data_IF_910552565272
#
_entry.id   IF_910552565272
#
_cell.length_a   1.000
_cell.length_b   1.000
_cell.length_c   1.000
_cell.angle_alpha   90.00
_cell.angle_beta   90.00
_cell.angle_gamma   90.00
#
_symmetry.space_group_name_H-M   'P 1'
#
loop_
_entity.id
_entity.type
_entity.pdbx_description
1 polymer ?
#
# COMPACT_ATOMS: atom_id res chain seq x y z
N UNK A 1 -44.16 -3.32 64.48
CA UNK A 1 -43.56 -2.22 63.84
C UNK A 1 -41.97 -3.12 62.91
N UNK A 2 -42.02 -3.80 61.98
CA UNK A 2 -40.71 -3.85 61.74
C UNK A 2 -40.18 -2.78 60.27
N UNK A 3 -39.43 -2.36 60.16
CA UNK A 3 -38.25 -1.59 59.37
C UNK A 3 -37.69 -2.81 58.25
N UNK A 4 -37.97 -2.24 56.87
CA UNK A 4 -37.73 -3.26 55.99
C UNK A 4 -36.24 -2.19 56.12
N UNK A 5 -35.03 -2.91 55.51
CA UNK A 5 -34.20 -2.25 55.04
C UNK A 5 -33.51 -3.04 53.94
N UNK A 6 -33.96 -1.92 52.84
CA UNK A 6 -33.73 -1.52 51.87
C UNK A 6 -32.67 -2.41 51.27
N UNK A 7 -31.98 -3.14 51.14
CA UNK A 7 -30.93 -3.38 50.52
C UNK A 7 -30.61 -3.10 48.88
N UNK A 8 -30.30 -2.06 48.61
CA UNK A 8 -29.35 -1.59 47.41
C UNK A 8 -28.33 -2.77 46.59
N UNK A 9 -29.22 -3.52 45.49
CA UNK A 9 -27.99 -4.39 45.22
C UNK A 9 -27.20 -3.79 44.08
N UNK A 10 -26.37 -3.41 44.40
CA UNK A 10 -25.34 -2.94 43.28
C UNK A 10 -24.89 -4.00 42.53
N UNK A 11 -25.27 -4.22 41.31
CA UNK A 11 -24.56 -5.03 40.71
C UNK A 11 -23.29 -4.72 39.68
N UNK A 12 -22.62 -4.73 40.37
CA UNK A 12 -20.96 -4.66 40.29
C UNK A 12 -20.70 -5.35 39.06
N UNK A 13 -20.65 -4.67 37.55
CA UNK A 13 -20.83 -6.22 36.63
C UNK A 13 -18.89 -6.19 36.57
N UNK A 14 -18.51 -7.34 36.57
CA UNK A 14 -17.31 -7.35 36.93
C UNK A 14 -16.20 -6.83 35.67
N UNK A 15 -15.44 -6.20 36.14
CA UNK A 15 -14.57 -5.35 35.60
C UNK A 15 -13.74 -6.32 34.44
N UNK A 16 -13.49 -6.36 33.01
CA UNK A 16 -13.01 -7.40 32.24
C UNK A 16 -11.46 -7.07 32.82
N UNK A 17 -10.61 -6.41 33.43
CA UNK A 17 -9.42 -6.79 34.43
C UNK A 17 -9.65 -7.29 35.67
N UNK A 18 -10.72 -7.48 36.47
CA UNK A 18 -11.11 -8.42 37.41
C UNK A 18 -10.78 -9.58 37.11
N UNK A 19 -11.55 -9.90 35.97
CA UNK A 19 -11.46 -11.60 35.35
C UNK A 19 -9.93 -12.01 34.82
N UNK A 20 -9.28 -10.96 34.25
CA UNK A 20 -8.04 -11.16 34.00
C UNK A 20 -7.03 -11.63 35.51
N UNK A 21 -7.58 -10.73 36.33
CA UNK A 21 -6.57 -10.53 37.56
C UNK A 21 -6.74 -12.40 38.03
N UNK A 22 -7.69 -12.70 38.26
CA UNK A 22 -8.43 -13.91 38.72
C UNK A 22 -7.47 -15.28 37.45
N UNK A 23 -7.73 -15.24 36.23
CA UNK A 23 -7.05 -15.98 35.48
C UNK A 23 -5.11 -15.93 35.70
N UNK A 24 -4.89 -14.86 36.58
CA UNK A 24 -3.11 -15.11 36.58
C UNK A 24 -2.61 -14.54 35.18
N UNK A 25 -3.03 -13.76 34.63
CA UNK A 25 -3.16 -13.17 33.57
C UNK A 25 -2.21 -11.74 33.62
N UNK A 26 -0.94 -11.78 33.92
CA UNK A 26 -0.35 -10.27 34.29
C UNK A 26 -0.97 -9.46 34.42
N UNK A 27 -0.39 -8.32 35.84
CA UNK A 27 -0.79 -7.70 36.30
C UNK A 27 -1.17 -6.22 35.40
N UNK A 28 -0.02 -6.48 34.10
CA UNK A 28 -0.34 -5.42 33.45
C UNK A 28 -0.18 -5.14 32.01
N UNK A 29 -1.61 -4.52 31.36
CA UNK A 29 -1.78 -4.97 30.35
C UNK A 29 -0.91 -4.38 29.04
N UNK A 30 -1.10 -5.59 27.90
CA UNK A 30 -0.55 -5.57 26.64
C UNK A 30 -0.09 -3.96 26.25
N UNK A 31 1.26 -3.66 26.03
CA UNK A 31 1.34 -2.17 25.31
C UNK A 31 0.28 -1.98 24.12
N UNK A 32 0.26 -1.07 24.11
CA UNK A 32 -0.70 -0.37 22.45
C UNK A 32 0.17 -0.86 21.24
N UNK A 33 -0.41 -1.05 20.29
CA UNK A 33 0.33 -1.39 18.87
C UNK A 33 1.08 -0.16 18.72
N UNK A 34 2.50 -0.91 18.43
CA UNK A 34 3.11 0.12 17.35
C UNK A 34 2.73 0.47 16.11
N UNK A 35 2.94 2.07 15.67
CA UNK A 35 2.16 2.42 14.19
C UNK A 35 4.07 2.10 13.57
N UNK A 36 3.49 1.74 12.38
CA UNK A 36 5.05 1.32 11.45
C UNK A 36 4.49 1.50 10.60
N UNK A 37 5.18 2.80 9.25
CA UNK A 37 4.76 3.30 7.95
C UNK A 37 5.82 1.88 7.26
N UNK A 38 5.05 0.61 6.56
CA UNK A 38 6.08 -0.04 5.84
C UNK A 38 6.10 0.55 4.27
N UNK A 39 7.36 0.42 4.39
CA UNK A 39 8.03 0.96 2.47
C UNK A 39 8.45 -0.28 1.84
N UNK A 40 7.70 -0.41 0.71
CA UNK A 40 7.81 -1.03 0.00
C UNK A 40 9.13 -1.46 -0.53
N UNK A 41 9.79 -3.01 -0.72
CA UNK A 41 10.76 -3.50 -0.93
C UNK A 41 11.11 -3.50 -2.61
N UNK A 42 12.40 -3.39 -3.15
CA UNK A 42 12.74 -3.80 -4.45
C UNK A 42 11.97 -4.47 -5.03
N UNK A 43 11.81 -5.70 -4.80
CA UNK A 43 10.78 -7.13 -5.06
C UNK A 43 9.64 -6.59 -4.85
N UNK A 44 9.04 -5.92 -4.02
CA UNK A 44 7.53 -5.51 -4.04
C UNK A 44 7.06 -4.49 -5.27
N UNK A 45 8.30 -3.97 -5.64
CA UNK A 45 8.41 -2.92 -6.85
C UNK A 45 7.97 -3.55 -8.42
N UNK A 46 9.16 -5.11 -8.19
CA UNK A 46 8.71 -5.68 -9.29
C UNK A 46 8.19 -6.32 -9.75
N UNK A 47 7.22 -6.75 -8.28
CA UNK A 47 5.73 -7.67 -8.44
C UNK A 47 4.67 -6.59 -9.17
N UNK A 48 5.07 -5.11 -8.28
CA UNK A 48 3.60 -4.25 -8.56
C UNK A 48 2.80 -3.48 -7.71
N UNK A 49 2.86 -4.94 -6.42
CA UNK A 49 1.89 -4.95 -5.48
C UNK A 49 2.48 -5.43 -4.29
N UNK A 50 2.00 -5.16 -2.81
CA UNK A 50 2.34 -5.11 -1.45
C UNK A 50 1.23 -5.54 -0.71
N UNK A 51 1.55 -6.63 0.54
CA UNK A 51 0.27 -6.42 1.37
C UNK A 51 0.82 -5.09 2.71
N UNK A 52 -0.49 -4.63 2.92
CA UNK A 52 -0.31 -3.45 3.91
C UNK A 52 -1.22 -3.91 5.06
N UNK A 53 -1.05 -3.88 6.38
CA UNK A 53 -1.49 -4.58 7.37
C UNK A 53 -1.92 -3.48 8.49
N UNK A 54 -3.05 -3.47 8.65
CA UNK A 54 -4.06 -2.58 9.73
C UNK A 54 -4.66 -3.41 10.74
N UNK A 55 -4.70 -1.94 12.06
CA UNK A 55 -5.66 -2.28 12.91
C UNK A 55 -6.95 -0.94 13.20
N UNK A 56 -7.65 -1.74 12.96
CA UNK A 56 -9.29 -0.91 13.70
C UNK A 56 -9.34 -0.74 14.99
N UNK A 57 -9.15 0.18 15.84
CA UNK A 57 -9.55 0.20 17.41
C UNK A 57 -11.11 -0.07 17.68
N UNK A 58 -11.65 -0.95 18.44
CA UNK A 58 -13.08 -1.11 18.73
C UNK A 58 -13.25 0.34 19.85
N UNK A 59 -14.78 0.84 18.98
CA UNK A 59 -15.45 1.84 19.62
C UNK A 59 -14.39 2.90 19.71
N UNK A 60 -13.61 3.21 18.71
CA UNK A 60 -12.80 4.27 18.13
C UNK A 60 -12.66 4.66 16.76
N UNK A 61 -12.76 5.52 16.21
CA UNK A 61 -12.36 5.69 14.74
C UNK A 61 -10.58 5.98 14.85
N UNK A 62 -9.87 4.63 14.70
CA UNK A 62 -8.46 5.20 14.86
C UNK A 62 -8.23 3.74 13.97
N UNK A 63 -7.05 3.95 13.08
CA UNK A 63 -6.86 3.22 12.10
C UNK A 63 -5.30 3.03 12.35
N UNK A 64 -4.50 2.44 12.69
CA UNK A 64 -3.14 2.16 12.79
C UNK A 64 -2.69 1.32 11.94
N UNK A 65 -1.41 1.59 11.02
CA UNK A 65 -0.41 0.70 10.24
C UNK A 65 0.57 -0.01 10.80
N UNK A 66 0.43 -1.53 10.81
CA UNK A 66 1.39 -2.21 11.63
C UNK A 66 2.16 -3.10 10.49
N UNK A 67 3.13 -3.76 11.09
CA UNK A 67 4.07 -4.58 10.19
C UNK A 67 3.35 -6.12 10.15
N UNK A 68 3.75 -6.87 9.40
CA UNK A 68 3.59 -8.32 9.00
C UNK A 68 3.17 -9.20 10.53
N UNK A 69 4.78 -9.32 11.67
CA UNK A 69 4.74 -9.60 12.62
C UNK A 69 3.81 -9.23 13.61
N UNK A 70 3.30 -8.00 13.81
CA UNK A 70 1.88 -7.62 14.77
C UNK A 70 1.24 -7.94 14.29
N UNK A 71 0.78 -7.93 12.79
CA UNK A 71 -0.50 -8.68 12.49
C UNK A 71 -0.32 -9.81 12.81
N UNK A 72 0.52 -10.49 12.11
CA UNK A 72 -0.12 -12.04 12.61
C UNK A 72 -0.37 -12.44 14.49
N UNK A 73 0.45 -11.55 15.26
CA UNK A 73 0.10 -11.80 16.62
C UNK A 73 -1.39 -11.21 17.04
N UNK A 74 -2.04 -10.63 16.57
CA UNK A 74 -3.18 -9.81 16.76
C UNK A 74 -3.90 -11.02 16.00
N UNK A 75 -3.86 -11.53 14.83
CA UNK A 75 -4.88 -12.70 14.34
C UNK A 75 -4.62 -14.09 14.95
N UNK A 76 -3.57 -14.19 15.71
CA UNK A 76 -3.54 -15.25 16.53
C UNK A 76 -3.65 -15.03 17.94
N UNK A 77 -4.29 -13.85 18.21
CA UNK A 77 -4.62 -13.80 19.66
C UNK A 77 -3.91 -13.81 20.49
N UNK A 78 -2.67 -13.54 20.49
CA UNK A 78 -0.81 -13.82 21.47
C UNK A 78 -1.61 -13.23 22.57
N UNK A 79 -1.03 -13.71 23.74
CA UNK A 79 -1.71 -12.89 24.98
C UNK A 79 -0.62 -11.45 25.33
N UNK A 80 0.47 -11.45 24.43
CA UNK A 80 0.94 -10.31 24.57
C UNK A 80 0.67 -9.05 24.09
N UNK A 81 -0.62 -8.89 22.98
CA UNK A 81 -1.20 -7.92 22.69
C UNK A 81 -2.49 -7.90 23.28
N UNK A 82 -3.58 -6.49 22.59
CA UNK A 82 -4.68 -6.01 23.18
C UNK A 82 -5.30 -6.75 21.85
N UNK A 83 -5.42 -7.96 21.72
CA UNK A 83 -6.25 -8.54 20.14
C UNK A 83 -7.59 -8.42 20.75
N UNK A 84 -8.49 -8.02 21.95
CA UNK A 84 -9.67 -7.88 22.24
C UNK A 84 -10.22 -6.43 21.92
N UNK A 85 -9.10 -5.53 21.70
CA UNK A 85 -9.70 -3.85 21.54
C UNK A 85 -9.02 -3.75 20.08
N UNK A 86 -8.98 -4.78 19.09
CA UNK A 86 -8.34 -4.23 17.73
C UNK A 86 -9.02 -5.21 16.36
N UNK A 87 -9.37 -4.71 15.45
CA UNK A 87 -9.63 -5.58 14.40
C UNK A 87 -8.27 -6.33 13.38
N UNK A 88 -7.92 -6.80 13.12
CA UNK A 88 -6.66 -6.74 12.42
C UNK A 88 -7.28 -7.30 11.04
N UNK A 89 -6.86 -6.20 9.74
CA UNK A 89 -7.42 -6.58 8.53
C UNK A 89 -5.99 -6.21 7.35
N UNK A 90 -6.08 -6.74 6.69
CA UNK A 90 -5.04 -6.39 5.44
C UNK A 90 -5.43 -6.02 4.48
N UNK A 91 -4.52 -5.21 3.35
CA UNK A 91 -4.85 -4.69 2.00
C UNK A 91 -3.76 -4.81 1.02
N UNK A 92 -4.05 -5.76 -0.21
CA UNK A 92 -3.36 -5.21 -1.02
C UNK A 92 -3.32 -3.95 -1.70
N UNK A 93 -2.26 -3.51 -1.86
CA UNK A 93 -1.79 -1.70 -2.29
C UNK A 93 -0.82 -2.25 -3.21
N UNK A 94 -1.07 -1.72 -4.87
CA UNK A 94 -0.70 -1.46 -5.96
C UNK A 94 -0.26 -0.29 -6.32
N UNK A 95 0.97 -0.50 -6.32
CA UNK A 95 2.25 0.61 -6.33
C UNK A 95 2.69 1.02 -8.03
N UNK A 96 2.62 0.10 -8.86
CA UNK A 96 3.13 -0.08 -10.42
C UNK A 96 2.06 -0.08 -11.56
N UNK A 97 1.82 0.82 -12.71
CA UNK A 97 1.33 0.35 -13.58
C UNK A 97 0.81 2.60 -14.10
N UNK A 98 0.19 2.24 -14.55
CA UNK A 98 -0.71 3.33 -14.74
C UNK A 98 -1.40 4.54 -13.33
N UNK A 99 -0.41 5.61 -13.19
CA UNK A 99 -1.13 6.07 -11.92
C UNK A 99 -2.50 6.29 -11.76
N UNK A 100 -3.11 6.78 -12.74
CA UNK A 100 -4.80 7.12 -12.51
C UNK A 100 -5.15 5.28 -11.82
N UNK A 101 -4.61 4.38 -12.64
CA UNK A 101 -5.27 3.36 -12.66
C UNK A 101 -5.09 3.23 -11.42
N UNK A 102 -3.66 3.11 -10.54
CA UNK A 102 -3.14 2.49 -9.51
C UNK A 102 -3.85 3.20 -8.32
N UNK A 103 -4.37 4.67 -8.53
CA UNK A 103 -5.23 5.29 -7.72
C UNK A 103 -6.76 5.14 -7.58
N UNK A 104 -7.28 4.61 -8.34
CA UNK A 104 -8.77 4.18 -8.49
C UNK A 104 -8.88 2.78 -7.84
N UNK A 105 -7.52 1.98 -8.32
CA UNK A 105 -7.71 0.15 -7.58
C UNK A 105 -7.53 0.94 -6.27
N UNK A 106 -6.42 1.04 -6.02
CA UNK A 106 -6.56 1.48 -4.44
C UNK A 106 -7.65 2.40 -3.59
N UNK A 107 -7.79 3.06 -4.42
CA UNK A 107 -9.35 3.37 -3.76
C UNK A 107 -10.38 2.91 -3.25
N UNK A 108 -10.62 2.21 -4.68
CA UNK A 108 -11.74 0.54 -4.62
C UNK A 108 -11.36 -0.39 -3.35
N UNK A 109 -10.36 -0.70 -3.54
CA UNK A 109 -9.89 -1.75 -2.60
C UNK A 109 -10.15 -1.52 -0.93
N UNK A 110 -9.56 0.34 -0.49
CA UNK A 110 -9.94 0.65 0.57
C UNK A 110 -11.37 1.11 0.83
N UNK A 111 -12.38 1.39 -0.17
CA UNK A 111 -14.13 1.21 -0.08
C UNK A 111 -14.22 0.21 0.10
N UNK A 112 -13.87 -1.16 -0.04
CA UNK A 112 -14.72 -2.71 -0.50
C UNK A 112 -13.86 -3.03 1.16
N UNK A 113 -13.20 -2.91 1.63
CA UNK A 113 -12.42 -3.07 3.02
C UNK A 113 -13.50 -2.52 3.85
N UNK A 114 -13.54 -1.05 3.87
CA UNK A 114 -14.36 -0.29 4.68
C UNK A 114 -16.16 -0.83 4.73
N UNK A 115 -16.17 -0.81 3.69
CA UNK A 115 -17.64 -1.28 3.74
C UNK A 115 -17.66 -2.83 4.38
N UNK A 116 -17.07 -3.21 3.55
CA UNK A 116 -17.24 -5.33 4.11
C UNK A 116 -17.32 -5.56 5.64
N UNK A 117 -16.16 -4.20 5.89
CA UNK A 117 -15.75 -5.01 7.78
C UNK A 117 -16.41 -3.91 8.77
N UNK A 118 -17.19 -2.92 7.83
CA UNK A 118 -17.67 -2.12 8.46
C UNK A 118 -16.68 -0.99 9.56
N UNK A 119 -15.71 -0.99 9.27
CA UNK A 119 -14.54 0.14 10.00
C UNK A 119 -14.68 1.05 9.33
N UNK A 120 -15.47 1.82 10.42
CA UNK A 120 -15.02 3.89 10.16
C UNK A 120 -13.90 4.29 9.87
N UNK A 121 -13.82 5.34 8.78
CA UNK A 121 -12.55 6.23 8.74
C UNK A 121 -11.48 5.75 7.94
N UNK A 122 -11.63 4.45 7.61
CA UNK A 122 -10.41 3.71 6.78
C UNK A 122 -9.94 4.83 5.78
N UNK A 123 -11.21 5.22 4.97
CA UNK A 123 -10.88 5.97 3.05
C UNK A 123 -9.95 7.48 4.12
N UNK A 124 -10.91 7.71 4.86
CA UNK A 124 -10.35 9.08 5.46
C UNK A 124 -8.81 8.87 6.13
N UNK A 125 -8.46 7.73 6.57
CA UNK A 125 -6.58 7.65 6.93
C UNK A 125 -6.05 7.79 6.01
N UNK A 126 -5.99 7.29 4.62
CA UNK A 126 -5.21 7.64 3.53
C UNK A 126 -5.18 9.30 2.93
N UNK A 127 -6.26 9.75 3.62
CA UNK A 127 -5.75 11.41 3.18
C UNK A 127 -5.84 11.69 1.46
N UNK A 128 -6.83 11.49 0.83
CA UNK A 128 -6.58 11.45 -0.91
C UNK A 128 -5.32 10.45 -1.26
N UNK A 129 -4.75 10.42 -0.27
CA UNK A 129 -3.12 9.81 -1.10
C UNK A 129 -3.37 8.17 -1.31
N UNK A 130 -4.34 7.37 -2.04
CA UNK A 130 -4.36 6.10 -2.59
C UNK A 130 -3.22 5.70 -3.78
N UNK A 131 -2.39 6.74 -4.49
CA UNK A 131 -1.35 6.46 -4.92
C UNK A 131 -0.02 6.70 -4.33
N UNK A 132 0.00 6.22 -2.70
CA UNK A 132 1.11 6.22 -2.07
C UNK A 132 2.09 5.67 -2.14
N UNK A 133 3.17 5.50 -2.44
CA UNK A 133 4.24 4.82 -2.76
C UNK A 133 4.37 4.34 -4.17
N UNK A 134 3.24 5.50 -4.95
CA UNK A 134 3.81 4.87 -6.49
C UNK A 134 5.15 4.98 -7.12
N UNK A 135 5.46 4.11 -7.73
CA UNK A 135 6.51 4.43 -8.46
C UNK A 135 6.54 3.69 -10.33
N UNK A 136 6.62 4.61 -11.33
CA UNK A 136 7.00 4.16 -12.21
C UNK A 136 7.72 2.94 -12.53
N UNK A 137 8.73 2.83 -11.67
CA UNK A 137 9.31 1.58 -12.42
C UNK A 137 10.29 1.47 -11.05
N UNK A 138 11.44 -0.24 -10.74
CA UNK A 138 11.47 -0.66 -9.79
C UNK A 138 12.44 -0.21 -9.18
N UNK A 139 12.72 1.33 -9.39
CA UNK A 139 13.58 2.14 -8.42
C UNK A 139 14.54 2.22 -9.37
N UNK A 140 14.75 1.96 -10.58
CA UNK A 140 16.20 2.28 -11.50
C UNK A 140 15.25 3.25 -12.83
N UNK A 141 16.39 3.83 -13.15
CA UNK A 141 16.41 4.94 -14.36
C UNK A 141 16.04 3.57 -15.91
N UNK A 142 14.99 3.59 -16.36
CA UNK A 142 15.35 2.91 -17.65
C UNK A 142 15.38 3.65 -18.59
N UNK A 143 16.62 3.75 -19.53
CA UNK A 143 17.32 4.81 -20.33
C UNK A 143 17.18 3.18 -21.75
N UNK A 144 17.08 4.83 -22.92
CA UNK A 144 17.42 4.15 -24.40
C UNK A 144 15.64 3.23 -24.77
N UNK A 145 14.57 4.08 -24.65
CA UNK A 145 13.26 3.63 -24.55
C UNK A 145 12.69 4.28 -25.91
N UNK A 146 12.41 3.52 -26.99
CA UNK A 146 11.85 4.05 -27.96
C UNK A 146 10.57 4.38 -28.35
N UNK A 147 9.66 5.48 -29.06
CA UNK A 147 8.29 5.50 -29.08
C UNK A 147 7.93 5.86 -30.64
N UNK A 148 7.35 5.23 -31.24
CA UNK A 148 6.84 6.04 -32.73
C UNK A 148 5.63 7.14 -32.95
N UNK A 149 5.51 7.79 -31.67
CA UNK A 149 4.32 8.87 -31.66
C UNK A 149 3.21 8.33 -31.51
N UNK A 150 2.55 7.21 -31.33
CA UNK A 150 1.54 6.78 -30.84
C UNK A 150 1.10 6.50 -29.53
N UNK A 151 2.31 6.62 -28.85
CA UNK A 151 2.12 6.33 -27.20
C UNK A 151 2.20 7.35 -26.64
N UNK A 152 3.02 8.08 -26.36
CA UNK A 152 3.36 9.73 -25.43
C UNK A 152 3.03 10.67 -26.66
N UNK A 153 2.98 11.87 -25.48
CA UNK A 153 2.67 13.00 -26.25
C UNK A 153 3.40 14.18 -25.00
N UNK A 154 3.97 15.18 -25.94
CA UNK A 154 4.90 16.27 -24.85
C UNK A 154 3.63 16.89 -23.96
N UNK A 155 3.96 17.02 -22.62
CA UNK A 155 3.19 17.83 -21.82
C UNK A 155 2.90 18.95 -21.96
N UNK A 156 4.10 19.76 -22.15
CA UNK A 156 4.42 21.32 -22.28
C UNK A 156 3.39 21.38 -23.75
N UNK A 157 3.17 20.88 -24.77
CA UNK A 157 2.88 21.01 -25.95
C UNK A 157 1.85 20.52 -26.61
N UNK A 158 1.44 19.24 -26.16
CA UNK A 158 0.43 18.07 -26.33
C UNK A 158 0.83 17.59 -27.95
N UNK A 159 1.85 17.82 -28.67
CA UNK A 159 2.36 17.08 -29.56
C UNK A 159 2.58 16.01 -29.59
N UNK A 160 2.25 14.74 -30.45
CA UNK A 160 2.86 13.42 -30.47
C UNK A 160 4.09 13.65 -30.33
N UNK A 161 5.05 13.03 -29.64
CA UNK A 161 6.46 12.87 -29.19
C UNK A 161 7.15 11.19 -30.00
N UNK A 162 7.55 11.05 -31.06
CA UNK A 162 8.79 10.49 -31.63
C UNK A 162 9.94 10.34 -31.29
N UNK A 163 10.65 9.16 -31.13
CA UNK A 163 11.91 9.35 -31.07
C UNK A 163 12.45 8.78 -29.42
N UNK A 164 13.92 8.56 -28.86
CA UNK A 164 14.12 8.03 -27.91
C UNK A 164 13.57 8.78 -26.53
N UNK A 165 12.93 8.14 -25.96
CA UNK A 165 12.90 8.30 -24.21
C UNK A 165 13.63 7.83 -22.99
N UNK A 166 13.34 8.06 -22.22
CA UNK A 166 13.45 7.56 -20.46
C UNK A 166 12.68 7.93 -19.31
N UNK A 167 12.59 6.37 -19.25
CA UNK A 167 11.58 6.75 -17.95
C UNK A 167 12.17 6.83 -16.04
N UNK A 168 11.64 7.61 -15.79
CA UNK A 168 12.35 8.15 -14.01
C UNK A 168 11.48 7.29 -12.65
N UNK A 169 11.82 6.80 -11.85
CA UNK A 169 10.88 6.07 -11.17
C UNK A 169 9.87 7.02 -10.65
N UNK A 170 10.15 8.33 -10.17
CA UNK A 170 9.33 9.11 -9.35
C UNK A 170 8.66 9.91 -10.28
N UNK A 171 9.63 10.41 -11.85
CA UNK A 171 9.03 11.57 -12.35
C UNK A 171 7.89 10.91 -13.64
N UNK A 172 8.28 9.90 -14.12
CA UNK A 172 7.77 9.35 -15.01
C UNK A 172 8.44 9.60 -16.56
N UNK A 173 8.03 8.75 -17.92
CA UNK A 173 8.56 9.10 -18.97
C UNK A 173 8.75 10.57 -18.80
N UNK A 174 10.06 10.58 -19.83
CA UNK A 174 10.56 12.09 -20.32
C UNK A 174 11.41 11.93 -21.83
N UNK A 175 11.27 13.41 -22.19
CA UNK A 175 12.26 13.34 -23.15
C UNK A 175 13.50 12.90 -23.30
N UNK A 176 14.18 12.48 -24.18
CA UNK A 176 15.79 11.92 -24.57
C UNK A 176 16.17 10.23 -24.21
N UNK A 177 17.23 10.28 -24.40
CA UNK A 177 17.41 8.67 -24.33
C UNK A 177 17.81 8.33 -22.89
N UNK A 178 18.76 9.05 -22.43
CA UNK A 178 19.11 8.93 -20.96
C UNK A 178 18.81 10.31 -20.29
N UNK A 179 18.71 10.09 -19.21
CA UNK A 179 18.41 10.97 -17.83
C UNK A 179 19.85 12.23 -17.58
N UNK A 180 19.47 13.32 -17.97
CA UNK A 180 20.23 14.23 -17.70
C UNK A 180 19.78 15.25 -16.63
N UNK A 181 20.77 15.79 -16.31
CA UNK A 181 20.78 17.05 -15.10
C UNK A 181 20.20 18.39 -15.78
N UNK A 182 20.03 18.37 -16.65
CA UNK A 182 19.49 19.64 -17.35
C UNK A 182 18.08 18.73 -17.51
N UNK A 183 16.87 19.96 -17.55
CA UNK A 183 15.66 20.38 -17.47
C UNK A 183 15.45 19.76 -18.93
N UNK A 184 14.24 18.56 -19.04
CA UNK A 184 13.92 18.44 -20.02
C UNK A 184 12.29 17.81 -20.05
N UNK A 185 11.54 18.11 -21.11
CA UNK A 185 10.07 17.91 -21.06
C UNK A 185 9.17 16.33 -21.00
N UNK A 186 8.71 16.50 -19.93
CA UNK A 186 7.61 14.72 -19.38
C UNK A 186 6.73 14.34 -20.56
N UNK A 187 6.79 13.80 -20.62
CA UNK A 187 6.21 12.68 -21.64
C UNK A 187 4.40 11.99 -20.62
N UNK A 188 3.26 12.71 -21.43
CA UNK A 188 2.05 12.05 -20.96
C UNK A 188 1.66 11.03 -21.77
N UNK A 189 0.75 9.85 -21.90
CA UNK A 189 0.34 8.94 -22.51
C UNK A 189 -0.63 9.40 -23.19
N UNK A 190 -0.80 9.47 -24.46
CA UNK A 190 -2.10 9.81 -25.41
C UNK A 190 -3.42 8.96 -25.09
N UNK A 191 -3.52 7.86 -24.49
CA UNK A 191 -4.56 7.27 -24.08
C UNK A 191 -4.61 6.33 -22.72
N UNK A 192 -5.39 6.52 -22.18
CA UNK A 192 -5.20 6.15 -21.30
C UNK A 192 -4.93 4.53 -20.83
N UNK A 193 -5.41 3.77 -21.41
CA UNK A 193 -4.91 2.26 -21.81
C UNK A 193 -3.44 2.04 -22.01
N UNK A 194 -2.45 3.02 -21.81
CA UNK A 194 -1.20 2.30 -22.36
C UNK A 194 -0.62 1.73 -21.04
N UNK A 195 -0.73 1.08 -20.75
CA UNK A 195 0.59 0.23 -19.82
C UNK A 195 1.60 0.60 -20.13
N UNK A 196 2.25 1.24 -19.10
CA UNK A 196 3.68 1.47 -19.39
C UNK A 196 4.39 0.06 -19.40
N UNK A 197 4.81 -0.52 -20.06
CA UNK A 197 5.33 -1.61 -20.31
C UNK A 197 6.42 -1.49 -19.14
N UNK A 198 5.95 -2.21 -18.24
CA UNK A 198 6.80 -3.00 -17.62
C UNK A 198 7.98 -3.72 -18.10
N UNK A 199 9.20 -2.99 -18.09
CA UNK A 199 10.15 -3.21 -18.55
C UNK A 199 10.79 -5.02 -17.91
N UNK A 200 9.76 -6.16 -18.18
CA UNK A 200 10.67 -7.20 -17.71
C UNK A 200 11.65 -7.18 -18.21
N UNK A 201 12.78 -7.83 -17.47
CA UNK A 201 14.14 -8.09 -17.81
C UNK A 201 14.00 -9.32 -18.71
N UNK A 202 13.18 -8.56 -20.26
CA UNK A 202 13.66 -9.98 -21.19
C UNK A 202 15.18 -9.00 -22.03
N UNK A 203 16.10 -9.85 -20.66
CA UNK A 203 17.57 -9.67 -21.53
C UNK A 203 17.58 -10.27 -22.90
N UNK A 204 17.72 -9.51 -23.74
CA UNK A 204 17.94 -9.17 -25.29
C UNK A 204 18.71 -10.53 -25.18
N UNK A 205 18.73 -11.83 -25.63
CA UNK A 205 19.26 -12.94 -25.84
C UNK A 205 20.16 -12.45 -27.17
N UNK A 206 20.93 -11.65 -27.90
CA UNK A 206 21.57 -11.29 -28.55
C UNK A 206 22.00 -12.96 -29.72
N UNK A 207 20.86 -13.88 -30.33
CA UNK A 207 21.10 -14.91 -31.07
C UNK A 207 22.48 -14.86 -31.38
N UNK A 208 23.56 -14.45 -31.12
CA UNK A 208 24.38 -14.96 -32.30
C UNK A 208 24.58 -15.95 -33.06
N UNK A 209 24.22 -15.91 -34.08
CA UNK A 209 24.03 -16.74 -35.44
C UNK A 209 25.62 -16.71 -35.48
N UNK A 210 26.44 -18.09 -35.18
CA UNK A 210 27.53 -18.29 -35.85
C UNK A 210 27.38 -19.20 -37.20
N UNK A 211 27.77 -18.03 -38.33
CA UNK A 211 27.88 -18.29 -39.67
C UNK A 211 29.36 -19.23 -39.70
N UNK A 212 28.86 -20.42 -39.34
CA UNK A 212 29.96 -21.63 -39.95
C UNK A 212 29.84 -22.01 -40.87
N UNK A 213 30.79 -21.46 -41.73
CA UNK A 213 30.66 -22.17 -43.18
C UNK A 213 31.29 -23.87 -42.88
N UNK A 214 31.01 -24.88 -44.37
CA UNK A 214 31.68 -25.90 -44.75
C UNK A 214 30.25 -26.43 -45.12
#
# INVERSE_FOLDING_TARGET
QGAESGGTSTYLLPNVYTRKTKLNLGTNPPPPPKEIMVTPTKKQYENGEYQRYFLSKENEIKIIEIDETQFTQYVEKMPNVNFQLYIPFQLSWVIQGNRSKVFNENKAAVTRIEDKLGIRGFKSYFNKKFDQYFKYTSGEILNNLETDGTEYKIEKTGKPYKGLYHIHPDKGPMVGAEHISRPHDFLIPIKDNIQIRQASNRSVRRSYRTSGGY
#
